data_IF_453214096382
#
_entry.id   IF_453214096382
#
_cell.length_a   1.000
_cell.length_b   1.000
_cell.length_c   1.000
_cell.angle_alpha   90.00
_cell.angle_beta   90.00
_cell.angle_gamma   90.00
#
_symmetry.space_group_name_H-M   'P 1'
#
loop_
_entity.id
_entity.type
_entity.pdbx_description
1 polymer ?
#
# COMPACT_ATOMS: atom_id res chain seq x y z
N UNK A 1 -5.17 -28.48 17.80
CA UNK A 1 -5.07 -27.36 16.19
C UNK A 1 -5.81 -25.71 16.57
N UNK A 2 -4.60 -25.44 16.08
CA UNK A 2 -4.72 -24.02 16.26
C UNK A 2 -5.97 -23.08 14.88
N UNK A 3 -6.87 -22.98 15.54
CA UNK A 3 -7.85 -22.27 14.70
C UNK A 3 -7.72 -20.96 14.95
N UNK A 4 -8.10 -19.88 14.37
CA UNK A 4 -7.60 -18.67 14.26
C UNK A 4 -6.44 -18.16 14.31
N UNK A 5 -5.29 -18.27 13.61
CA UNK A 5 -3.64 -17.92 14.23
C UNK A 5 -3.53 -16.81 12.85
N UNK A 6 -3.55 -15.42 13.12
CA UNK A 6 -3.35 -14.52 12.37
C UNK A 6 -1.83 -14.34 12.08
N UNK A 7 -0.95 -13.95 10.79
CA UNK A 7 0.41 -13.71 10.30
C UNK A 7 0.49 -12.30 10.20
N UNK A 8 1.36 -11.73 10.84
CA UNK A 8 2.08 -10.30 11.00
C UNK A 8 2.67 -10.16 10.39
N UNK A 9 2.52 -9.48 8.91
CA UNK A 9 4.52 -9.02 8.14
C UNK A 9 4.19 -7.89 7.81
N UNK A 10 5.89 -7.31 8.53
CA UNK A 10 6.11 -6.05 7.75
C UNK A 10 7.08 -5.23 6.45
N UNK A 11 6.92 -4.44 5.92
CA UNK A 11 7.58 -4.65 5.09
C UNK A 11 7.81 -2.58 5.20
N UNK A 12 9.10 -2.81 5.06
CA UNK A 12 10.19 -0.91 5.49
C UNK A 12 11.34 -1.42 4.13
N UNK A 13 10.89 0.53 3.40
CA UNK A 13 12.04 0.74 2.66
C UNK A 13 12.57 1.79 2.97
N UNK A 14 13.76 2.48 2.74
CA UNK A 14 14.36 3.42 2.32
C UNK A 14 14.30 4.71 1.57
N UNK A 15 12.95 4.25 1.11
CA UNK A 15 13.15 5.42 -0.26
C UNK A 15 12.19 6.79 -0.07
N UNK A 16 11.67 7.11 -0.93
CA UNK A 16 10.67 8.46 -0.84
C UNK A 16 10.19 8.16 -0.34
N UNK A 17 9.43 8.88 0.99
CA UNK A 17 7.74 9.07 1.74
C UNK A 17 6.59 8.84 1.07
N UNK A 18 5.46 8.39 1.30
CA UNK A 18 4.42 9.18 0.90
C UNK A 18 3.36 10.03 1.67
N UNK A 19 3.35 11.03 0.87
CA UNK A 19 3.18 12.45 1.19
C UNK A 19 1.56 11.85 2.32
N UNK A 20 1.22 12.82 3.19
CA UNK A 20 0.71 12.06 4.23
C UNK A 20 -0.76 12.34 3.66
N UNK A 21 -1.47 13.46 2.93
CA UNK A 21 -2.57 13.61 2.19
C UNK A 21 -2.93 12.39 1.06
N UNK A 22 -2.23 10.91 0.95
CA UNK A 22 -2.22 10.63 0.00
C UNK A 22 -2.55 9.21 0.58
N UNK A 23 -1.68 9.17 1.75
CA UNK A 23 -1.76 7.80 2.47
C UNK A 23 -3.36 7.31 2.17
N UNK A 24 -4.30 7.85 2.99
CA UNK A 24 -5.42 7.47 2.95
C UNK A 24 -6.23 6.67 1.37
N UNK A 25 -5.75 7.22 0.19
CA UNK A 25 -5.97 7.03 -0.95
C UNK A 25 -4.71 5.73 -1.54
N UNK A 26 -3.77 5.45 -1.04
CA UNK A 26 -2.98 4.45 -1.39
C UNK A 26 -3.58 3.33 -1.94
N UNK A 27 -4.53 2.61 -1.37
CA UNK A 27 -4.52 1.54 -1.85
C UNK A 27 -5.84 1.52 -3.11
N UNK A 28 -6.34 2.58 -3.43
CA UNK A 28 -7.23 2.99 -4.95
C UNK A 28 -6.47 2.97 -6.02
N UNK A 29 -7.74 2.24 -6.57
CA UNK A 29 -7.02 1.63 -8.02
C UNK A 29 -6.95 2.59 -8.95
N UNK A 30 -6.17 2.75 -9.85
CA UNK A 30 -5.48 4.28 -10.72
C UNK A 30 -4.62 5.44 -10.05
N UNK A 31 -4.69 5.34 -8.89
CA UNK A 31 -4.29 6.48 -7.93
C UNK A 31 -2.91 6.28 -8.30
N UNK A 32 -2.03 7.35 -8.09
CA UNK A 32 -0.41 7.85 -8.06
C UNK A 32 -0.05 8.91 -6.92
N UNK A 33 0.74 9.01 -5.95
CA UNK A 33 0.69 10.71 -5.47
C UNK A 33 1.40 11.17 -6.36
N UNK A 34 1.62 12.43 -6.91
CA UNK A 34 2.16 13.22 -7.52
C UNK A 34 3.83 13.40 -6.92
N UNK A 35 4.94 13.11 -7.39
CA UNK A 35 6.44 13.31 -7.23
C UNK A 35 6.46 14.55 -7.93
N UNK A 36 7.24 15.41 -6.69
CA UNK A 36 8.05 16.65 -7.09
C UNK A 36 9.14 16.37 -8.75
N UNK A 37 9.50 14.91 -8.59
CA UNK A 37 10.59 14.70 -9.60
C UNK A 37 9.86 13.77 -11.06
N UNK A 38 10.11 14.88 -11.95
CA UNK A 38 9.25 14.65 -13.56
C UNK A 38 9.72 13.19 -13.92
N UNK A 39 10.28 11.91 -13.36
CA UNK A 39 10.24 11.07 -14.00
C UNK A 39 8.59 10.19 -14.31
N UNK A 40 8.55 10.01 -15.21
CA UNK A 40 6.95 9.77 -15.36
C UNK A 40 7.08 7.83 -14.61
N UNK A 41 6.97 8.04 -13.81
CA UNK A 41 6.50 6.74 -12.84
C UNK A 41 5.19 5.84 -13.73
N UNK A 42 6.30 4.93 -14.35
CA UNK A 42 5.69 3.23 -15.10
C UNK A 42 4.65 2.84 -14.12
N UNK A 43 3.47 2.87 -14.62
CA UNK A 43 2.42 1.60 -13.39
C UNK A 43 1.60 2.15 -13.74
N UNK A 44 0.28 1.55 -13.42
CA UNK A 44 -1.33 1.62 -13.73
C UNK A 44 -1.73 2.41 -12.38
N UNK A 45 -1.09 2.19 -10.90
CA UNK A 45 -1.35 2.32 -9.87
C UNK A 45 -2.31 0.92 -9.44
N UNK A 46 -1.94 0.25 -9.92
CA UNK A 46 -2.83 -1.03 -9.32
C UNK A 46 -2.56 -2.03 -8.28
N UNK A 47 -0.94 -2.20 -8.13
CA UNK A 47 -0.18 -2.69 -7.44
C UNK A 47 -0.79 -3.27 -5.49
N UNK A 48 -1.14 -1.96 -5.04
CA UNK A 48 -1.47 -1.82 -3.45
C UNK A 48 -2.54 -2.05 -3.58
N UNK A 49 -3.62 -1.61 -4.45
CA UNK A 49 -5.21 -2.04 -4.56
C UNK A 49 -5.60 -3.67 -5.00
N UNK A 50 -4.43 -4.31 -5.35
CA UNK A 50 -5.07 -5.81 -5.94
C UNK A 50 -4.51 -6.48 -4.61
N UNK A 51 -3.28 -6.06 -3.83
CA UNK A 51 -2.97 -6.37 -2.75
C UNK A 51 -3.84 -6.33 -1.60
N UNK A 52 -4.84 -5.55 -1.60
CA UNK A 52 -5.12 -5.40 -0.69
C UNK A 52 -6.91 -6.12 -0.71
N UNK A 53 -7.53 -6.20 -1.93
CA UNK A 53 -8.49 -7.08 -2.30
C UNK A 53 -7.70 -8.21 -2.14
N UNK A 54 -6.63 -9.10 -2.21
CA UNK A 54 -6.50 -10.08 -1.59
C UNK A 54 -6.05 -10.35 -0.06
N UNK A 55 -5.66 -9.35 0.67
CA UNK A 55 -5.35 -9.85 1.80
C UNK A 55 -6.71 -9.75 2.49
N UNK A 56 -7.86 -8.34 2.22
CA UNK A 56 -9.36 -9.21 2.62
C UNK A 56 -10.16 -10.49 2.07
N UNK A 57 -9.96 -10.97 1.01
CA UNK A 57 -10.35 -12.18 0.51
C UNK A 57 -9.68 -12.60 1.72
N UNK A 58 -8.83 -13.01 2.00
CA UNK A 58 -8.18 -14.51 3.14
C UNK A 58 -8.55 -13.32 4.53
N UNK A 59 -9.43 -12.58 4.84
CA UNK A 59 -9.68 -12.60 6.19
C UNK A 59 -8.85 -11.70 6.90
N UNK A 60 -8.26 -10.72 6.32
CA UNK A 60 -6.69 -10.12 6.76
C UNK A 60 -7.13 -8.46 6.72
N UNK A 61 -6.10 -7.73 6.77
CA UNK A 61 -5.91 -6.51 6.99
C UNK A 61 -4.86 -5.98 6.53
N UNK A 62 -4.56 -4.64 5.90
CA UNK A 62 -2.99 -3.81 5.40
C UNK A 62 -3.53 -2.77 5.98
N UNK A 63 -2.20 -1.89 6.09
CA UNK A 63 -1.92 -0.58 6.73
C UNK A 63 -0.85 -0.23 6.03
N UNK A 64 -0.59 1.35 5.92
CA UNK A 64 0.46 1.89 5.35
C UNK A 64 0.49 3.11 6.58
N UNK A 65 1.90 3.07 6.74
CA UNK A 65 2.66 4.44 7.65
C UNK A 65 3.64 5.02 7.00
N UNK A 66 3.68 6.01 6.81
CA UNK A 66 4.88 6.64 6.43
C UNK A 66 5.27 8.41 7.10
N UNK A 67 6.38 8.58 7.32
CA UNK A 67 6.30 9.95 7.75
C UNK A 67 6.83 11.36 6.85
N UNK A 68 6.55 11.17 5.36
CA UNK A 68 6.28 12.01 4.19
C UNK A 68 8.11 12.02 3.65
#
# INVERSE_FOLDING_TARGET
KRANSHVELTVSDSGMGIPAHFLPHIFERFTQAETASNRSHTGLGLGLGITRHLIELHGGAIYAFSDG
#
